data_IF_206500626932
#
_entry.id   IF_206500626932
#
_cell.length_a   1.000
_cell.length_b   1.000
_cell.length_c   1.000
_cell.angle_alpha   90.00
_cell.angle_beta   90.00
_cell.angle_gamma   90.00
#
_symmetry.space_group_name_H-M   'P 1'
#
loop_
_entity.id
_entity.type
_entity.pdbx_description
1 polymer ?
#
# COMPACT_ATOMS: atom_id res chain seq x y z
N UNK A 1 -50.29 -38.20 40.60
CA UNK A 1 -49.46 -38.47 39.37
C UNK A 1 -49.15 -37.13 38.77
N UNK A 2 -50.37 -36.63 38.41
CA UNK A 2 -50.19 -35.06 37.66
C UNK A 2 -48.86 -34.24 38.23
N UNK A 3 -48.69 -33.64 39.72
CA UNK A 3 -48.26 -33.22 40.07
C UNK A 3 -46.64 -33.86 40.01
N UNK A 4 -46.60 -34.88 39.91
CA UNK A 4 -44.92 -35.55 39.91
C UNK A 4 -44.47 -35.28 38.54
N UNK A 5 -45.19 -35.31 37.56
CA UNK A 5 -44.66 -35.05 36.22
C UNK A 5 -44.17 -32.98 36.11
N UNK A 6 -45.24 -32.54 36.49
CA UNK A 6 -44.89 -30.84 36.79
C UNK A 6 -43.63 -31.11 37.58
N UNK A 7 -43.32 -31.52 38.60
CA UNK A 7 -42.01 -30.80 39.20
C UNK A 7 -40.77 -31.34 38.43
N UNK A 8 -41.03 -32.84 38.17
CA UNK A 8 -39.67 -33.49 37.04
C UNK A 8 -39.52 -32.68 36.17
N UNK A 9 -40.41 -31.66 35.36
CA UNK A 9 -40.67 -30.97 34.13
C UNK A 9 -39.45 -29.77 34.53
N UNK A 10 -40.47 -28.93 36.10
CA UNK A 10 -39.48 -28.14 36.30
C UNK A 10 -38.20 -28.01 36.51
N UNK A 11 -38.12 -29.29 37.29
CA UNK A 11 -36.95 -29.80 37.89
C UNK A 11 -35.57 -29.76 36.73
N UNK A 12 -36.14 -30.27 35.77
CA UNK A 12 -35.64 -30.63 34.23
C UNK A 12 -34.89 -29.23 33.59
N UNK A 13 -35.81 -28.04 33.90
CA UNK A 13 -35.36 -26.77 33.05
C UNK A 13 -34.70 -26.04 34.18
N UNK A 14 -35.00 -25.77 35.78
CA UNK A 14 -34.08 -25.82 36.61
C UNK A 14 -32.76 -26.03 36.28
N UNK A 15 -32.83 -27.13 36.16
CA UNK A 15 -31.06 -28.46 35.89
C UNK A 15 -30.56 -27.82 34.77
N UNK A 16 -31.39 -27.11 33.69
CA UNK A 16 -30.73 -26.57 32.53
C UNK A 16 -30.24 -25.17 32.52
N UNK A 17 -31.10 -24.80 32.88
CA UNK A 17 -30.94 -23.57 33.41
C UNK A 17 -29.46 -23.23 34.33
N UNK A 18 -29.09 -23.88 35.13
CA UNK A 18 -28.17 -23.87 36.00
C UNK A 18 -26.96 -24.67 35.60
N UNK A 19 -26.91 -25.43 34.59
CA UNK A 19 -25.74 -26.01 33.60
C UNK A 19 -25.42 -25.03 32.57
N UNK A 20 -26.39 -24.26 32.11
CA UNK A 20 -26.13 -23.02 31.34
C UNK A 20 -25.43 -22.14 31.91
N UNK A 21 -26.17 -21.54 32.69
CA UNK A 21 -24.91 -20.91 34.20
C UNK A 21 -23.64 -21.34 34.39
N UNK A 22 -23.43 -22.18 34.71
CA UNK A 22 -22.00 -22.89 35.29
C UNK A 22 -21.11 -22.92 33.71
N UNK A 23 -22.00 -23.31 33.05
CA UNK A 23 -21.23 -23.01 31.36
C UNK A 23 -20.56 -21.81 31.26
N UNK A 24 -21.56 -20.75 30.98
CA UNK A 24 -21.13 -19.57 30.80
C UNK A 24 -19.94 -19.01 31.77
N UNK A 25 -19.65 -19.28 32.98
CA UNK A 25 -19.01 -19.03 33.98
C UNK A 25 -18.01 -19.51 33.92
N UNK A 26 -17.78 -20.57 33.43
CA UNK A 26 -16.34 -21.14 32.90
C UNK A 26 -16.03 -20.40 31.78
N UNK A 27 -16.65 -20.26 30.99
CA UNK A 27 -16.60 -19.69 29.41
C UNK A 27 -15.60 -18.57 29.86
N UNK A 28 -16.39 -17.27 30.80
CA UNK A 28 -16.22 -16.12 31.02
C UNK A 28 -14.28 -16.12 31.98
N UNK A 29 -14.81 -16.92 32.40
CA UNK A 29 -13.63 -17.36 33.36
C UNK A 29 -12.05 -17.52 32.61
N UNK A 30 -12.63 -18.21 31.37
CA UNK A 30 -11.46 -18.61 30.34
C UNK A 30 -10.49 -17.91 29.55
N UNK A 31 -12.19 -16.95 29.22
CA UNK A 31 -11.60 -15.76 28.49
C UNK A 31 -10.93 -14.83 29.19
N UNK A 32 -11.52 -14.49 30.29
CA UNK A 32 -10.74 -13.49 31.17
C UNK A 32 -9.05 -13.89 31.53
N UNK A 33 -9.14 -15.20 31.87
CA UNK A 33 -7.57 -15.44 31.98
C UNK A 33 -6.29 -15.40 30.42
N UNK A 34 -7.16 -15.16 29.38
CA UNK A 34 -6.33 -14.59 28.27
C UNK A 34 -5.91 -13.24 29.04
N UNK A 35 -4.16 -13.60 27.91
CA UNK A 35 -3.35 -12.69 28.39
C UNK A 35 -3.55 -11.13 28.30
N UNK A 36 -3.90 -11.32 27.05
CA UNK A 36 -3.86 -9.62 25.88
C UNK A 36 -5.50 -8.96 26.61
N UNK A 37 -6.34 -10.00 27.12
CA UNK A 37 -7.82 -9.08 27.55
C UNK A 37 -7.24 -8.74 29.12
N UNK A 38 -6.19 -9.99 29.57
CA UNK A 38 -6.02 -9.39 31.03
C UNK A 38 -4.85 -7.85 30.96
N UNK A 39 -4.41 -7.67 30.06
CA UNK A 39 -3.41 -6.33 29.72
C UNK A 39 -4.72 -5.30 28.91
N UNK A 40 -5.42 -5.72 28.02
CA UNK A 40 -6.33 -4.42 27.77
C UNK A 40 -6.92 -3.94 29.35
N UNK A 41 -7.47 -5.05 30.05
CA UNK A 41 -8.66 -4.47 31.11
C UNK A 41 -7.46 -3.05 31.49
N UNK A 42 -6.30 -4.04 32.26
CA UNK A 42 -4.97 -3.25 33.03
C UNK A 42 -5.00 -2.12 32.71
N UNK A 43 -4.24 -1.93 31.02
CA UNK A 43 -4.36 -0.41 30.34
C UNK A 43 -5.45 0.11 30.41
N UNK A 44 -6.46 0.05 30.34
CA UNK A 44 -7.88 0.61 30.24
C UNK A 44 -7.97 1.07 31.62
N UNK A 45 -7.81 0.59 32.59
CA UNK A 45 -8.09 0.40 33.92
C UNK A 45 -9.79 0.36 33.76
N UNK A 46 -9.95 -0.59 33.08
CA UNK A 46 -11.75 -1.41 33.33
C UNK A 46 -12.47 -1.51 34.53
N UNK A 47 -13.59 -0.62 34.89
CA UNK A 47 -14.83 -0.93 35.91
C UNK A 47 -15.04 -2.46 35.82
N UNK A 48 -15.88 -3.08 36.97
CA UNK A 48 -16.25 -4.33 36.71
C UNK A 48 -17.21 -4.21 35.97
N UNK A 49 -18.10 -3.24 35.88
CA UNK A 49 -19.15 -2.89 35.00
C UNK A 49 -19.11 -3.13 33.46
N UNK A 50 -17.51 -2.29 33.01
CA UNK A 50 -17.39 -1.96 31.65
C UNK A 50 -17.48 -3.73 31.52
N UNK A 51 -15.81 -4.18 32.03
CA UNK A 51 -15.64 -5.74 32.08
C UNK A 51 -17.06 -7.14 31.75
N UNK A 52 -17.92 -6.98 32.15
CA UNK A 52 -19.60 -7.50 32.10
C UNK A 52 -19.88 -7.00 30.66
N UNK A 53 -19.63 -5.95 30.19
CA UNK A 53 -20.58 -5.23 29.05
C UNK A 53 -19.62 -5.99 27.99
N UNK A 54 -18.23 -6.21 28.48
CA UNK A 54 -17.41 -6.19 27.14
C UNK A 54 -16.97 -8.20 26.74
N UNK A 55 -17.79 -8.71 27.81
CA UNK A 55 -17.63 -10.13 27.83
C UNK A 55 -17.70 -10.74 26.65
N UNK A 56 -18.61 -10.55 25.48
CA UNK A 56 -18.95 -11.14 24.33
C UNK A 56 -17.96 -10.43 23.35
N UNK A 57 -17.68 -9.51 23.58
CA UNK A 57 -15.90 -8.97 22.67
C UNK A 57 -14.91 -9.63 23.25
N UNK A 58 -14.95 -9.93 24.54
CA UNK A 58 -13.36 -10.34 24.53
C UNK A 58 -13.47 -11.80 24.64
N UNK A 59 -14.90 -12.49 24.12
CA UNK A 59 -14.72 -14.04 23.64
C UNK A 59 -14.83 -14.12 22.11
N UNK A 60 -15.40 -12.89 21.07
CA UNK A 60 -14.90 -12.76 19.79
C UNK A 60 -13.84 -13.09 19.65
N UNK A 61 -13.11 -11.91 20.58
CA UNK A 61 -11.73 -11.21 20.65
C UNK A 61 -10.80 -12.81 20.37
N UNK A 62 -10.73 -13.51 21.49
CA UNK A 62 -10.10 -14.76 22.13
C UNK A 62 -10.08 -15.42 20.47
N UNK A 63 -11.57 -15.87 20.69
CA UNK A 63 -12.03 -16.75 19.19
C UNK A 63 -11.13 -16.51 17.94
N UNK A 64 -11.29 -15.57 17.67
CA UNK A 64 -10.83 -14.82 16.16
C UNK A 64 -9.18 -14.64 15.97
N UNK A 65 -8.55 -14.53 17.47
CA UNK A 65 -6.75 -14.76 17.89
C UNK A 65 -6.32 -15.56 17.43
N UNK A 66 -7.14 -16.70 18.00
CA UNK A 66 -6.70 -18.58 17.96
C UNK A 66 -6.90 -18.57 16.79
N UNK A 67 -8.09 -19.04 15.74
CA UNK A 67 -7.58 -18.51 14.63
C UNK A 67 -6.88 -17.87 13.60
N UNK A 68 -6.47 -16.92 14.18
CA UNK A 68 -5.17 -15.84 13.87
C UNK A 68 -4.24 -16.75 13.89
N UNK A 69 -4.00 -17.21 14.80
CA UNK A 69 -2.60 -18.06 15.13
C UNK A 69 -2.51 -19.20 14.60
N UNK A 70 -3.38 -20.05 14.56
CA UNK A 70 -3.33 -21.07 13.46
C UNK A 70 -3.35 -21.21 12.16
N UNK A 71 -3.53 -20.13 11.66
CA UNK A 71 -3.47 -19.65 10.06
C UNK A 71 -4.63 -20.89 9.87
N UNK A 72 -6.35 -20.51 10.24
CA UNK A 72 -7.21 -20.82 9.81
C UNK A 72 -8.07 -20.08 9.00
N UNK A 73 -8.36 -20.73 8.19
CA UNK A 73 -9.31 -19.74 7.23
C UNK A 73 -10.16 -18.74 7.60
N UNK A 74 -10.03 -17.44 7.30
CA UNK A 74 -11.01 -16.43 8.03
C UNK A 74 -12.05 -15.32 7.25
N UNK A 75 -12.82 -14.67 7.52
CA UNK A 75 -13.83 -14.09 6.81
C UNK A 75 -12.35 -12.72 6.32
N UNK A 76 -11.48 -12.22 7.06
CA UNK A 76 -11.00 -11.27 6.77
C UNK A 76 -8.84 -11.98 6.65
N UNK A 77 -8.65 -12.33 5.50
CA UNK A 77 -7.62 -13.22 5.75
C UNK A 77 -6.68 -11.44 5.32
N UNK A 78 -5.30 -11.52 6.20
CA UNK A 78 -4.22 -10.83 6.38
C UNK A 78 -4.50 -9.31 7.09
N UNK A 79 -5.31 -9.93 7.90
CA UNK A 79 -5.77 -8.60 9.21
C UNK A 79 -5.82 -9.53 10.42
N UNK A 80 -5.57 -8.77 11.71
CA UNK A 80 -5.45 -9.01 13.21
C UNK A 80 -6.32 -8.71 14.03
N UNK A 81 -7.02 -9.53 14.59
CA UNK A 81 -8.43 -8.75 15.17
C UNK A 81 -7.27 -8.06 16.90
N UNK A 82 -8.23 -7.24 17.09
CA UNK A 82 -6.89 -6.39 17.94
C UNK A 82 -8.16 -6.05 19.23
N UNK A 83 -7.87 -5.78 20.32
CA UNK A 83 -9.14 -5.03 21.43
C UNK A 83 -8.94 -3.70 21.17
N UNK A 84 -10.06 -2.81 21.15
CA UNK A 84 -10.31 -1.44 21.11
C UNK A 84 -11.23 -0.89 21.58
N UNK A 85 -11.30 0.24 22.76
CA UNK A 85 -11.62 0.70 23.71
C UNK A 85 -13.68 1.61 22.63
N UNK A 86 -13.99 1.15 22.97
CA UNK A 86 -15.34 2.05 22.24
C UNK A 86 -16.37 2.14 23.12
N UNK A 87 -16.57 3.65 23.47
CA UNK A 87 -17.48 4.24 24.45
C UNK A 87 -18.40 3.38 25.77
N UNK A 88 -16.77 3.19 26.46
CA UNK A 88 -16.68 2.67 27.47
C UNK A 88 -16.46 1.14 27.95
N UNK A 89 -16.88 0.56 26.76
CA UNK A 89 -16.44 -0.91 26.70
C UNK A 89 -15.71 -1.82 25.14
N UNK A 90 -15.21 -2.78 25.45
CA UNK A 90 -14.56 -3.35 24.45
C UNK A 90 -14.98 -3.37 23.15
N UNK A 91 -14.33 -3.15 22.19
CA UNK A 91 -14.72 -3.93 20.63
C UNK A 91 -13.67 -4.66 20.01
N UNK A 92 -13.99 -5.58 19.00
CA UNK A 92 -12.90 -6.21 18.29
C UNK A 92 -12.91 -5.24 17.01
N UNK A 93 -11.49 -4.76 16.65
CA UNK A 93 -11.25 -4.16 14.88
C UNK A 93 -10.25 -4.94 14.75
N UNK A 94 -10.26 -4.82 13.27
CA UNK A 94 -9.40 -5.56 12.62
C UNK A 94 -8.27 -4.57 11.63
N UNK A 95 -7.03 -5.01 12.37
CA UNK A 95 -5.88 -4.35 11.90
C UNK A 95 -4.92 -4.70 10.46
N UNK A 96 -4.73 -4.40 9.61
CA UNK A 96 -3.79 -5.33 8.49
C UNK A 96 -2.51 -5.66 9.08
N UNK A 97 -2.14 -7.07 8.64
CA UNK A 97 -0.96 -7.30 9.12
C UNK A 97 0.26 -6.93 8.75
N UNK A 98 1.57 -7.29 9.63
CA UNK A 98 2.32 -6.14 8.60
C UNK A 98 2.79 -7.07 6.95
N UNK A 99 2.55 -8.01 7.14
CA UNK A 99 3.04 -8.59 5.37
C UNK A 99 1.80 -8.07 4.51
N UNK A 100 0.56 -8.07 4.99
CA UNK A 100 -0.43 -7.44 4.02
C UNK A 100 0.04 -5.68 3.93
N UNK A 101 0.05 -5.31 4.74
CA UNK A 101 0.29 -3.55 4.67
C UNK A 101 1.72 -3.81 3.82
N UNK A 102 3.29 -4.56 3.65
CA UNK A 102 4.18 -4.67 2.74
C UNK A 102 3.71 -5.00 1.45
N UNK A 103 2.86 -5.68 1.48
CA UNK A 103 2.43 -6.15 -0.12
C UNK A 103 1.50 -4.99 -0.65
N UNK A 104 0.41 -4.56 0.08
CA UNK A 104 -0.07 -2.92 -0.14
C UNK A 104 0.73 -2.33 -0.70
N UNK A 105 1.81 -1.84 -0.20
CA UNK A 105 3.21 -0.75 -0.01
C UNK A 105 3.43 -1.11 -1.03
N UNK A 106 4.29 -2.44 -1.95
CA UNK A 106 4.89 -2.97 -2.67
C UNK A 106 3.50 -2.67 -3.93
N UNK A 107 2.51 -3.06 -3.82
CA UNK A 107 1.58 -3.14 -4.85
C UNK A 107 1.20 -1.32 -5.38
N UNK A 108 0.97 -0.83 -4.12
CA UNK A 108 1.01 0.94 -4.53
C UNK A 108 2.46 1.41 -5.21
N UNK A 109 3.27 1.31 -4.64
CA UNK A 109 4.67 1.45 -5.46
C UNK A 109 4.67 1.44 -6.94
N UNK A 110 4.73 -0.25 -7.15
CA UNK A 110 4.26 -0.82 -8.68
C UNK A 110 3.21 0.37 -9.48
N UNK A 111 2.53 0.54 -8.95
CA UNK A 111 0.80 1.66 -9.58
C UNK A 111 1.67 3.00 -9.78
N UNK A 112 2.76 3.47 -8.48
CA UNK A 112 2.77 5.00 -9.06
C UNK A 112 3.78 4.90 -10.17
N UNK A 113 4.71 4.49 -10.29
CA UNK A 113 5.91 3.79 -11.02
C UNK A 113 5.68 3.11 -12.46
N UNK A 114 5.02 3.81 -13.79
CA UNK A 114 4.88 3.30 -14.58
C UNK A 114 5.87 3.54 -15.59
N UNK A 115 6.29 2.24 -16.55
CA UNK A 115 7.20 1.75 -17.35
C UNK A 115 6.85 1.55 -18.71
N UNK A 116 7.12 2.49 -19.77
CA UNK A 116 6.87 2.08 -20.96
C UNK A 116 7.81 2.22 -22.06
N UNK A 117 8.01 0.76 -22.77
CA UNK A 117 8.62 0.52 -23.33
C UNK A 117 10.29 0.26 -23.32
N UNK A 118 10.64 0.21 -21.71
CA UNK A 118 11.90 0.04 -20.89
C UNK A 118 11.16 -1.53 -20.51
N UNK A 119 12.64 -1.92 -19.93
CA UNK A 119 12.56 -3.43 -19.37
C UNK A 119 12.09 -3.07 -17.60
N UNK A 120 11.38 -4.25 -17.35
CA UNK A 120 10.39 -4.24 -16.08
C UNK A 120 11.16 -3.83 -14.57
N UNK A 121 12.39 -4.73 -14.44
CA UNK A 121 13.35 -4.85 -13.75
C UNK A 121 13.84 -3.50 -13.05
N UNK A 122 13.80 -2.73 -14.43
CA UNK A 122 14.22 -0.94 -14.13
C UNK A 122 13.10 -0.67 -12.60
N UNK A 123 11.91 -0.93 -12.17
CA UNK A 123 11.27 -1.00 -11.06
C UNK A 123 11.97 -0.77 -9.91
N UNK A 124 13.07 -1.68 -9.82
CA UNK A 124 13.32 -2.56 -8.22
C UNK A 124 14.75 -1.64 -8.60
N UNK A 125 15.22 -0.68 -9.38
CA UNK A 125 16.40 -0.04 -8.89
C UNK A 125 16.24 1.29 -8.04
N UNK A 126 17.20 0.95 -7.13
CA UNK A 126 17.26 1.87 -6.15
C UNK A 126 18.36 2.68 -6.44
N UNK A 127 18.86 3.88 -5.47
CA UNK A 127 19.63 4.95 -5.40
C UNK A 127 20.81 4.13 -4.72
N UNK A 128 21.04 2.99 -3.82
CA UNK A 128 21.78 2.41 -3.61
C UNK A 128 22.89 1.46 -4.86
N UNK A 129 22.20 1.00 -5.48
CA UNK A 129 22.14 0.35 -7.03
C UNK A 129 23.15 1.34 -7.74
N UNK A 130 23.31 2.86 -7.78
CA UNK A 130 23.99 3.33 -8.71
C UNK A 130 25.81 3.09 -8.31
N UNK A 131 26.57 2.89 -8.84
CA UNK A 131 27.77 2.58 -8.74
C UNK A 131 28.92 4.24 -9.16
N UNK A 132 28.91 4.70 -7.92
CA UNK A 132 29.71 6.09 -8.10
C UNK A 132 30.96 6.01 -8.25
N UNK A 133 31.76 5.57 -8.47
CA UNK A 133 33.55 5.00 -8.83
C UNK A 133 33.51 5.74 -10.28
N UNK A 134 32.54 6.01 -10.86
CA UNK A 134 33.06 7.02 -11.74
C UNK A 134 32.83 8.44 -11.65
N UNK A 135 33.83 9.48 -11.48
CA UNK A 135 33.07 10.75 -11.19
C UNK A 135 32.16 11.84 -12.05
N UNK A 136 31.76 11.09 -13.20
CA UNK A 136 31.27 11.70 -14.43
C UNK A 136 29.26 11.39 -13.51
N UNK A 137 29.67 10.37 -12.84
CA UNK A 137 28.33 9.87 -12.07
C UNK A 137 28.11 10.65 -11.02
N UNK A 138 28.94 11.36 -10.25
CA UNK A 138 28.48 12.22 -9.02
C UNK A 138 27.49 13.59 -9.59
N UNK A 139 28.11 14.04 -10.49
CA UNK A 139 27.07 15.24 -10.19
C UNK A 139 25.91 15.18 -10.97
N UNK A 140 25.25 13.95 -11.52
CA UNK A 140 23.82 13.67 -12.04
C UNK A 140 23.49 13.14 -10.78
N UNK A 141 23.70 12.49 -9.83
CA UNK A 141 23.47 11.75 -8.78
C UNK A 141 23.65 12.62 -7.72
N UNK A 142 23.84 13.21 -7.56
CA UNK A 142 23.18 14.87 -6.68
C UNK A 142 22.14 15.84 -6.96
N UNK A 143 22.15 15.85 -8.44
CA UNK A 143 20.98 16.75 -8.53
C UNK A 143 19.92 16.06 -8.49
N UNK A 144 19.45 14.83 -9.21
CA UNK A 144 18.88 13.58 -8.88
C UNK A 144 18.27 13.97 -7.26
N UNK A 145 19.04 13.92 -6.31
CA UNK A 145 19.08 13.37 -4.41
C UNK A 145 18.32 14.99 -4.30
N UNK A 146 19.33 15.88 -4.88
CA UNK A 146 18.32 17.17 -4.87
C UNK A 146 17.04 17.31 -5.55
N UNK A 147 16.67 17.03 -6.80
CA UNK A 147 15.25 16.86 -7.03
C UNK A 147 14.54 16.21 -5.98
N UNK A 148 14.70 15.15 -6.07
CA UNK A 148 14.03 13.87 -5.02
C UNK A 148 13.66 14.43 -3.59
N UNK A 149 14.70 15.46 -2.92
CA UNK A 149 14.79 16.01 -1.60
C UNK A 149 13.59 17.38 -1.57
N UNK A 150 13.74 17.92 -2.84
CA UNK A 150 13.11 19.46 -2.93
C UNK A 150 11.87 19.48 -3.63
N UNK A 151 11.41 18.10 -4.03
CA UNK A 151 10.12 18.51 -5.16
C UNK A 151 8.89 18.81 -4.22
N UNK A 152 8.09 19.63 -4.28
CA UNK A 152 7.58 20.12 -6.32
C UNK A 152 8.60 21.23 -6.91
N UNK A 153 9.37 21.98 -6.05
CA UNK A 153 10.09 23.04 -6.20
C UNK A 153 10.92 22.97 -7.27
N UNK A 154 11.76 22.10 -8.04
CA UNK A 154 12.35 21.61 -8.60
C UNK A 154 12.07 21.31 -10.41
N UNK A 155 12.50 22.05 -11.42
CA UNK A 155 12.45 21.39 -12.39
C UNK A 155 12.76 19.85 -12.86
N UNK A 156 12.57 19.51 -13.91
CA UNK A 156 12.79 18.26 -14.55
C UNK A 156 15.13 18.60 -15.04
N UNK A 157 15.38 17.44 -15.31
CA UNK A 157 17.17 17.31 -16.14
C UNK A 157 16.83 16.90 -17.17
N UNK A 158 17.73 17.58 -18.18
CA UNK A 158 18.31 16.66 -19.28
C UNK A 158 19.81 15.99 -19.20
N UNK A 159 19.68 14.82 -18.62
CA UNK A 159 20.93 14.00 -18.87
C UNK A 159 21.66 13.45 -20.16
N UNK A 160 22.54 14.37 -20.52
CA UNK A 160 23.31 13.83 -21.34
C UNK A 160 24.58 13.16 -21.59
N UNK A 161 25.26 12.86 -22.25
CA UNK A 161 26.51 11.48 -22.39
C UNK A 161 26.30 10.78 -23.10
N UNK A 162 27.70 9.45 -23.46
CA UNK A 162 27.87 8.65 -23.87
C UNK A 162 26.38 7.30 -23.44
N UNK A 163 26.24 6.23 -24.80
CA UNK A 163 25.67 5.34 -24.91
C UNK A 163 26.21 4.18 -23.18
N UNK A 164 25.28 3.79 -22.80
CA UNK A 164 25.58 2.74 -21.47
C UNK A 164 26.16 3.44 -20.48
N UNK A 165 26.19 4.95 -20.27
CA UNK A 165 26.56 5.16 -18.79
C UNK A 165 26.16 5.10 -17.73
N UNK A 166 24.40 4.54 -17.82
CA UNK A 166 23.85 4.73 -16.83
C UNK A 166 22.42 5.79 -16.99
N UNK A 167 22.39 6.20 -17.53
CA UNK A 167 21.47 7.73 -17.26
C UNK A 167 20.27 7.04 -17.84
N UNK A 168 19.30 5.81 -18.12
CA UNK A 168 18.01 5.45 -17.76
C UNK A 168 17.62 4.75 -16.46
N UNK A 169 19.34 4.08 -15.86
CA UNK A 169 19.09 3.34 -15.17
C UNK A 169 18.77 4.56 -13.91
N UNK A 170 19.41 5.84 -13.51
CA UNK A 170 19.65 6.77 -13.05
C UNK A 170 18.46 7.28 -12.50
N UNK A 171 17.52 7.61 -13.68
CA UNK A 171 16.17 8.42 -14.08
C UNK A 171 15.21 7.08 -13.50
N UNK A 172 15.16 5.82 -13.47
CA UNK A 172 14.41 4.57 -12.83
C UNK A 172 14.91 4.68 -11.24
N UNK A 173 16.16 4.80 -10.73
CA UNK A 173 16.33 4.92 -9.59
C UNK A 173 15.53 5.87 -8.63
N UNK A 174 15.58 7.05 -9.29
CA UNK A 174 15.09 8.32 -8.55
C UNK A 174 13.62 7.85 -9.20
N UNK A 175 13.00 7.94 -9.82
CA UNK A 175 11.50 7.51 -10.48
C UNK A 175 11.09 6.10 -8.83
N UNK A 176 11.76 5.31 -8.44
CA UNK A 176 11.22 4.79 -7.41
C UNK A 176 11.42 5.24 -6.36
N UNK A 177 12.25 6.02 -5.94
CA UNK A 177 12.03 6.82 -4.44
C UNK A 177 10.86 7.84 -4.73
N UNK A 178 10.90 8.58 -5.82
CA UNK A 178 10.03 9.39 -5.68
C UNK A 178 8.29 8.69 -5.50
N UNK A 179 8.37 7.41 -5.88
CA UNK A 179 7.41 6.21 -6.04
C UNK A 179 6.65 6.16 -4.16
N UNK A 180 8.11 5.69 -4.05
CA UNK A 180 8.20 5.76 -2.18
C UNK A 180 7.40 6.06 -1.44
N UNK A 181 7.69 7.92 -2.33
CA UNK A 181 7.30 8.96 -1.46
C UNK A 181 5.51 9.53 -2.17
N UNK A 182 5.21 8.61 -2.69
CA UNK A 182 3.76 9.13 -3.06
C UNK A 182 3.87 9.74 -4.66
N UNK A 183 4.88 9.95 -4.82
CA UNK A 183 4.71 11.17 -6.42
C UNK A 183 4.82 9.80 -7.31
N UNK A 184 3.69 10.11 -8.27
CA UNK A 184 3.49 8.92 -9.47
C UNK A 184 4.42 9.60 -11.14
N UNK A 185 5.15 9.05 -11.07
CA UNK A 185 6.37 8.83 -12.32
C UNK A 185 6.54 7.69 -13.43
N UNK A 186 6.04 8.55 -14.52
CA UNK A 186 6.26 7.44 -15.61
C UNK A 186 7.25 7.80 -16.32
N UNK A 187 8.16 6.50 -17.18
CA UNK A 187 9.40 6.61 -17.55
C UNK A 187 9.03 5.82 -19.25
N UNK A 188 9.23 6.55 -19.93
CA UNK A 188 8.43 6.62 -21.26
C UNK A 188 10.11 6.62 -22.35
N UNK A 189 10.92 5.10 -22.50
CA UNK A 189 11.45 4.82 -23.58
C UNK A 189 10.78 5.54 -24.79
N UNK A 190 11.35 6.71 -25.09
CA UNK A 190 10.32 7.30 -26.19
C UNK A 190 10.26 6.78 -27.67
N UNK A 191 11.27 6.17 -28.61
CA UNK A 191 11.42 5.80 -30.16
C UNK A 191 10.28 4.24 -29.55
N UNK A 192 10.35 3.61 -28.72
CA UNK A 192 9.58 2.89 -28.74
C UNK A 192 8.36 3.02 -28.62
N UNK A 193 7.82 3.96 -27.82
CA UNK A 193 6.20 4.35 -27.36
C UNK A 193 5.99 5.04 -28.88
N UNK A 194 6.66 5.53 -29.86
CA UNK A 194 6.20 6.06 -31.15
C UNK A 194 6.14 5.18 -32.13
N UNK A 195 6.79 4.48 -32.18
CA UNK A 195 6.58 3.22 -32.50
C UNK A 195 5.17 2.09 -32.72
N UNK A 196 5.26 2.29 -31.29
CA UNK A 196 3.60 1.70 -30.80
C UNK A 196 2.67 2.17 -31.02
N UNK A 197 2.41 3.47 -31.50
CA UNK A 197 1.27 4.69 -31.23
C UNK A 197 0.89 4.29 -32.54
N UNK A 198 -0.31 3.94 -32.49
CA UNK A 198 -1.79 4.55 -33.80
C UNK A 198 -2.36 5.69 -33.39
N UNK A 199 -3.06 6.10 -34.41
CA UNK A 199 -4.41 6.84 -34.58
C UNK A 199 -5.35 6.90 -33.33
N UNK A 200 -5.67 5.27 -33.20
CA UNK A 200 -6.50 4.77 -32.14
C UNK A 200 -6.25 5.35 -30.64
N UNK A 201 -5.34 4.58 -30.20
CA UNK A 201 -4.61 5.01 -28.95
C UNK A 201 -3.89 6.21 -28.09
N UNK A 202 -3.68 6.88 -29.82
CA UNK A 202 -2.42 8.28 -29.27
C UNK A 202 -3.22 9.29 -28.26
N UNK A 203 -4.34 9.48 -28.35
CA UNK A 203 -5.32 10.54 -27.44
C UNK A 203 -5.66 9.79 -26.22
N UNK A 204 -5.51 8.47 -25.88
CA UNK A 204 -5.81 7.75 -24.40
C UNK A 204 -4.43 8.29 -23.78
N UNK A 205 -2.62 7.75 -24.18
CA UNK A 205 -1.84 7.59 -24.10
C UNK A 205 -0.99 9.07 -23.65
N UNK A 206 -1.38 10.24 -24.88
CA UNK A 206 -0.82 11.18 -24.30
C UNK A 206 -1.81 11.61 -23.36
N UNK A 207 -2.79 11.29 -23.15
CA UNK A 207 -3.95 11.92 -21.79
C UNK A 207 -3.24 11.34 -20.41
N UNK A 208 -2.49 10.21 -20.79
CA UNK A 208 -2.42 9.51 -19.30
C UNK A 208 -0.72 9.94 -19.26
N UNK A 209 0.18 9.96 -19.88
CA UNK A 209 1.32 10.62 -20.01
C UNK A 209 1.45 12.07 -19.34
N UNK A 210 0.88 12.99 -19.92
CA UNK A 210 0.80 14.60 -19.52
C UNK A 210 0.94 14.64 -18.47
N UNK A 211 -0.53 13.77 -17.77
CA UNK A 211 -0.98 13.79 -16.29
C UNK A 211 -0.13 13.43 -15.37
N UNK A 212 1.30 12.63 -15.49
CA UNK A 212 1.95 12.02 -14.60
C UNK A 212 2.75 13.14 -13.51
N UNK A 213 2.83 13.23 -12.48
CA UNK A 213 3.75 13.89 -11.74
C UNK A 213 4.72 14.30 -12.08
N UNK A 214 5.63 13.25 -12.03
CA UNK A 214 7.31 13.36 -12.89
C UNK A 214 7.15 12.39 -14.40
N UNK A 215 7.67 13.07 -15.68
CA UNK A 215 7.77 12.23 -16.52
C UNK A 215 9.20 12.44 -17.56
N UNK A 216 9.51 11.20 -17.32
CA UNK A 216 10.72 10.84 -17.94
C UNK A 216 10.57 10.42 -19.61
N UNK A 217 11.51 11.31 -20.46
CA UNK A 217 11.33 11.04 -21.67
C UNK A 217 12.79 10.07 -22.36
N UNK A 218 12.73 8.94 -21.77
CA UNK A 218 14.25 8.57 -22.51
C UNK A 218 14.22 8.22 -23.86
N UNK A 219 15.93 8.60 -24.40
CA UNK A 219 16.74 8.03 -25.60
C UNK A 219 16.02 9.24 -26.65
N UNK A 220 15.31 10.14 -26.26
CA UNK A 220 14.57 11.32 -27.25
C UNK A 220 15.47 11.77 -28.29
N UNK A 221 15.00 11.80 -29.24
CA UNK A 221 15.33 12.06 -30.57
C UNK A 221 16.29 11.04 -31.82
N UNK A 222 15.98 9.80 -30.52
CA UNK A 222 16.06 8.48 -31.52
C UNK A 222 15.25 8.04 -32.35
N UNK A 223 14.22 8.51 -32.41
CA UNK A 223 12.88 8.14 -32.70
C UNK A 223 12.74 8.67 -34.40
N UNK A 224 12.10 7.50 -35.36
CA UNK A 224 11.67 8.37 -36.33
C UNK A 224 10.53 9.55 -36.43
N UNK A 225 11.13 10.71 -36.38
CA UNK A 225 10.32 12.02 -36.41
C UNK A 225 9.91 12.70 -37.40
N UNK A 226 8.51 12.42 -37.42
CA UNK A 226 7.61 12.89 -38.47
C UNK A 226 6.44 14.57 -38.04
N UNK A 227 5.99 15.17 -38.71
CA UNK A 227 5.73 16.19 -38.11
C UNK A 227 3.98 16.02 -37.14
N UNK A 228 3.25 14.84 -37.45
CA UNK A 228 2.31 14.40 -36.34
C UNK A 228 2.76 13.72 -35.33
N UNK A 229 4.24 13.11 -35.33
CA UNK A 229 4.40 12.99 -33.44
C UNK A 229 5.25 14.01 -32.83
N UNK A 230 5.53 15.02 -34.04
CA UNK A 230 6.77 16.64 -33.25
C UNK A 230 5.33 17.40 -32.70
N UNK A 231 4.35 17.56 -33.42
CA UNK A 231 3.27 18.82 -33.39
C UNK A 231 1.87 17.90 -32.72
N UNK A 232 1.26 16.79 -32.38
CA UNK A 232 0.65 16.39 -32.51
C UNK A 232 0.76 15.82 -30.98
N UNK A 233 1.92 15.03 -30.62
CA UNK A 233 2.03 14.06 -29.17
C UNK A 233 3.18 15.01 -28.69
N UNK A 234 4.56 15.08 -29.37
CA UNK A 234 5.40 15.60 -28.01
C UNK A 234 5.04 16.85 -27.84
N UNK A 235 4.77 18.20 -28.83
CA UNK A 235 4.56 19.36 -28.48
C UNK A 235 2.97 19.27 -26.50
N UNK A 236 2.42 18.50 -27.73
CA UNK A 236 0.70 18.40 -26.67
C UNK A 236 1.46 18.28 -25.30
N UNK A 237 1.86 16.99 -25.01
CA UNK A 237 3.13 16.83 -23.78
C UNK A 237 3.77 18.21 -23.42
N UNK A 238 4.70 17.96 -23.86
CA UNK A 238 5.48 19.47 -23.39
C UNK A 238 4.59 20.83 -22.89
N UNK A 239 3.84 21.08 -23.67
CA UNK A 239 3.35 22.14 -23.55
C UNK A 239 2.24 22.04 -22.11
N UNK A 240 1.79 21.00 -22.56
CA UNK A 240 0.80 21.30 -21.13
C UNK A 240 1.11 20.68 -19.60
N UNK A 241 2.49 20.00 -19.42
CA UNK A 241 2.95 20.26 -18.81
C UNK A 241 4.12 21.30 -18.13
N UNK A 242 4.46 22.07 -19.12
CA UNK A 242 4.86 23.67 -18.58
C UNK A 242 4.02 24.70 -17.93
N UNK A 243 2.58 24.31 -18.64
CA UNK A 243 1.26 25.36 -18.30
C UNK A 243 1.08 24.74 -16.63
N UNK A 244 1.16 23.50 -16.16
CA UNK A 244 1.07 22.96 -15.24
C UNK A 244 2.56 23.03 -14.04
N UNK A 245 3.54 23.21 -14.93
CA UNK A 245 4.66 23.22 -14.22
C UNK A 245 5.02 21.65 -13.59
N UNK A 246 5.01 20.66 -14.57
CA UNK A 246 5.10 19.58 -14.15
C UNK A 246 6.53 19.03 -14.60
N UNK A 247 7.15 18.64 -13.55
CA UNK A 247 8.82 18.10 -14.23
C UNK A 247 8.73 17.19 -14.84
N UNK A 248 9.83 17.27 -15.95
CA UNK A 248 10.01 16.68 -17.10
C UNK A 248 11.48 16.24 -17.24
N UNK A 249 12.01 15.02 -17.08
CA UNK A 249 13.40 14.92 -17.92
C UNK A 249 13.33 13.88 -18.94
N UNK A 250 14.92 14.06 -19.40
CA UNK A 250 15.55 13.73 -20.67
C UNK A 250 16.57 13.21 -20.85
N UNK A 251 16.41 12.11 -21.80
CA UNK A 251 17.68 11.16 -22.03
C UNK A 251 18.17 11.53 -23.73
#
# INVERSE_FOLDING_TARGET
>A
AASDVYKRQIGDILGKRQDIRENFEKLVAEVLKNADVQAFIAQHQMTSDEIKRSYSKFYEYVREHEKFEKGEKRAADGYEPVLIMNHGYADVSYQTTNELAQQQAAQNLLRRMNIIGLPKDLKQVTLADIALDDVQRIKPYQALVDFITNFPKKKGLYLYGDFGVGKSFMLAAMANELAKKGISTTLLHYPTFISDLDFDNAKVWVNEIKASQVLVLDDIGAEQNNAWVRDSILQVILQHRMQENLPTFFT
#
